data_IF_439450008520
#
_entry.id   IF_439450008520
#
_cell.length_a   1.000
_cell.length_b   1.000
_cell.length_c   1.000
_cell.angle_alpha   90.00
_cell.angle_beta   90.00
_cell.angle_gamma   90.00
#
_symmetry.space_group_name_H-M   'P 1'
#
loop_
_entity.id
_entity.type
_entity.pdbx_description
1 polymer ?
#
# COMPACT_ATOMS: atom_id res chain seq x y z
N UNK A 1 -3.71 2.74 56.96
CA UNK A 1 -3.32 3.82 55.58
C UNK A 1 -1.91 2.96 55.15
N UNK A 2 -1.44 1.78 55.34
CA UNK A 2 0.01 1.13 55.24
C UNK A 2 -0.55 0.04 53.54
N UNK A 3 -1.77 -0.82 54.09
CA UNK A 3 -2.13 -2.01 53.17
C UNK A 3 -2.86 -1.27 52.02
N UNK A 4 -3.49 0.02 51.89
CA UNK A 4 -3.98 0.19 51.08
C UNK A 4 -3.03 0.59 49.61
N UNK A 5 -2.10 0.87 49.98
CA UNK A 5 -0.88 2.10 49.03
C UNK A 5 -0.61 0.96 48.05
N UNK A 6 -0.77 -0.48 48.54
CA UNK A 6 -0.40 -1.73 47.00
C UNK A 6 -1.32 -1.54 45.99
N UNK A 7 -2.25 -1.68 46.59
CA UNK A 7 -3.81 -1.80 45.59
C UNK A 7 -3.82 -0.72 45.08
N UNK A 8 -3.62 0.81 45.16
CA UNK A 8 -3.77 1.85 44.66
C UNK A 8 -2.97 2.21 43.97
N UNK A 9 -1.41 1.71 44.27
CA UNK A 9 -0.61 1.66 43.20
C UNK A 9 -1.03 0.74 41.72
N UNK A 10 -0.89 -0.95 42.35
CA UNK A 10 -1.55 -1.63 41.33
C UNK A 10 -2.93 -1.04 40.68
N UNK A 11 -3.59 -0.38 40.96
CA UNK A 11 -4.81 0.46 40.75
C UNK A 11 -4.21 1.37 39.78
N UNK A 12 -3.49 2.23 39.73
CA UNK A 12 -2.94 3.18 39.56
C UNK A 12 -1.82 2.69 38.51
N UNK A 13 -1.72 1.49 38.32
CA UNK A 13 -0.82 0.96 37.16
C UNK A 13 -1.60 0.07 36.42
N UNK A 14 -2.64 -0.73 36.87
CA UNK A 14 -3.53 -1.51 35.79
C UNK A 14 -5.00 -0.86 35.76
N UNK A 15 -4.97 0.38 36.57
CA UNK A 15 -6.41 0.84 35.67
C UNK A 15 -6.56 1.98 34.67
N UNK A 16 -5.19 2.37 34.58
CA UNK A 16 -4.74 3.78 33.08
C UNK A 16 -4.55 2.37 32.02
N UNK A 17 -4.46 1.19 32.20
CA UNK A 17 -4.35 -0.28 30.97
C UNK A 17 -5.80 -0.15 30.83
N UNK A 18 -7.04 -0.22 31.83
CA UNK A 18 -8.38 -0.97 31.62
C UNK A 18 -9.27 -0.11 31.06
N UNK A 19 -8.96 1.68 30.94
CA UNK A 19 -9.44 2.95 30.35
C UNK A 19 -8.63 3.28 29.16
N UNK A 20 -7.25 2.41 28.73
CA UNK A 20 -6.59 2.63 27.65
C UNK A 20 -7.71 2.12 26.18
N UNK A 21 -8.35 1.45 26.25
CA UNK A 21 -8.76 0.90 25.16
C UNK A 21 -10.13 1.32 24.51
N UNK A 22 -11.10 2.74 26.09
CA UNK A 22 -11.85 3.46 25.29
C UNK A 22 -11.75 4.33 24.59
N UNK A 23 -10.65 5.20 24.68
CA UNK A 23 -9.76 6.38 24.07
C UNK A 23 -8.76 6.04 23.55
N UNK A 24 -7.72 4.71 23.11
CA UNK A 24 -6.58 5.04 22.54
C UNK A 24 -7.27 5.10 21.23
N UNK A 25 -8.44 4.38 20.79
CA UNK A 25 -8.61 4.25 19.30
C UNK A 25 -8.45 5.63 18.94
N UNK A 26 -8.87 6.31 19.61
CA UNK A 26 -9.25 7.81 18.86
C UNK A 26 -8.36 8.50 19.15
N UNK A 27 -7.40 8.36 20.21
CA UNK A 27 -5.87 9.33 20.73
C UNK A 27 -5.05 8.99 20.13
N UNK A 28 -4.82 7.31 19.53
CA UNK A 28 -4.18 6.37 18.56
C UNK A 28 -3.79 6.79 17.24
N UNK A 29 -5.81 6.85 16.59
CA UNK A 29 -5.54 7.28 15.36
C UNK A 29 -5.38 8.71 15.48
N UNK A 30 -5.36 9.62 16.14
CA UNK A 30 -4.59 11.16 15.98
C UNK A 30 -3.30 11.08 15.93
N UNK A 31 -2.84 10.28 17.22
CA UNK A 31 -1.12 10.11 17.16
C UNK A 31 -0.50 9.15 15.89
N UNK A 32 -1.35 8.49 15.38
CA UNK A 32 -0.98 7.75 14.43
C UNK A 32 -0.81 8.48 12.82
N UNK A 33 -2.11 9.08 12.50
CA UNK A 33 -2.22 10.13 11.97
C UNK A 33 -0.58 11.20 11.97
N UNK A 34 -0.70 11.83 13.26
CA UNK A 34 0.72 12.50 13.52
C UNK A 34 1.56 11.64 13.49
N UNK A 35 2.01 10.35 13.90
CA UNK A 35 3.14 9.99 13.81
C UNK A 35 3.45 8.78 12.43
N UNK A 36 2.45 8.48 11.48
CA UNK A 36 3.01 8.71 10.45
C UNK A 36 3.17 9.40 9.27
N UNK A 37 3.48 10.76 9.88
CA UNK A 37 4.09 11.58 9.38
C UNK A 37 6.04 11.54 10.14
N UNK A 38 6.95 11.80 9.84
CA UNK A 38 7.98 11.41 10.48
C UNK A 38 7.98 12.75 11.16
N UNK A 39 9.12 12.66 12.30
CA UNK A 39 9.42 14.02 12.77
C UNK A 39 10.29 14.93 11.53
N UNK A 40 9.17 15.22 10.56
CA UNK A 40 9.47 16.27 9.38
C UNK A 40 10.06 17.61 9.99
N UNK A 41 11.64 17.78 9.39
CA UNK A 41 11.74 18.84 9.69
C UNK A 41 11.17 19.58 8.62
N UNK A 42 10.21 21.16 9.48
CA UNK A 42 9.45 21.40 9.15
C UNK A 42 10.44 22.58 7.43
N UNK A 43 12.13 22.81 8.45
CA UNK A 43 13.01 23.40 7.93
C UNK A 43 13.40 22.80 6.14
N UNK A 44 13.31 21.21 5.98
CA UNK A 44 13.77 20.62 4.88
C UNK A 44 12.28 21.01 3.97
N UNK A 45 11.20 20.96 4.23
CA UNK A 45 10.13 21.13 3.57
C UNK A 45 9.67 22.44 2.90
N UNK A 46 10.26 23.96 3.83
CA UNK A 46 10.09 25.16 3.19
C UNK A 46 11.41 24.83 2.07
N UNK A 47 12.83 24.44 2.81
CA UNK A 47 14.04 24.03 1.66
C UNK A 47 13.66 23.49 0.43
N UNK A 48 12.71 22.51 0.31
CA UNK A 48 12.73 22.03 -1.08
C UNK A 48 11.20 22.82 -1.91
N UNK A 49 10.59 23.43 -0.83
CA UNK A 49 9.73 24.42 -1.62
C UNK A 49 10.24 25.73 -2.43
N UNK A 50 11.00 26.26 -1.57
CA UNK A 50 11.68 27.27 -2.53
C UNK A 50 12.39 27.01 -3.23
N UNK A 51 13.25 26.09 -3.27
CA UNK A 51 14.30 25.42 -4.39
C UNK A 51 12.88 25.03 -5.39
N UNK A 52 12.14 24.27 -5.10
CA UNK A 52 10.88 23.73 -6.36
C UNK A 52 10.09 25.01 -7.22
N UNK A 53 10.18 26.32 -5.97
CA UNK A 53 9.73 27.65 -6.64
C UNK A 53 10.94 28.05 -7.93
N UNK A 54 12.16 28.14 -7.23
CA UNK A 54 13.03 28.60 -7.97
C UNK A 54 13.43 28.04 -9.18
N UNK A 55 13.28 26.68 -9.50
CA UNK A 55 13.38 25.58 -10.32
C UNK A 55 12.36 25.36 -11.63
N UNK A 56 10.71 26.31 -10.92
CA UNK A 56 9.77 25.88 -11.91
C UNK A 56 9.63 27.33 -12.40
N UNK A 57 10.09 28.53 -11.79
CA UNK A 57 10.49 30.05 -12.09
C UNK A 57 11.91 29.92 -13.43
N UNK A 58 12.68 29.46 -13.15
CA UNK A 58 13.84 29.53 -14.52
C UNK A 58 13.53 28.85 -15.45
N UNK A 59 12.86 27.12 -15.34
CA UNK A 59 12.48 26.34 -16.59
C UNK A 59 11.50 26.87 -17.09
N UNK A 60 10.48 27.51 -16.85
CA UNK A 60 8.85 27.64 -17.43
C UNK A 60 8.57 28.86 -17.09
N UNK A 61 9.80 30.04 -16.22
CA UNK A 61 8.97 31.54 -15.90
C UNK A 61 7.81 31.09 -15.40
N UNK A 62 7.45 30.32 -14.52
CA UNK A 62 5.82 29.51 -13.72
C UNK A 62 5.94 30.37 -12.42
N UNK A 63 5.04 30.39 -11.46
CA UNK A 63 4.98 30.38 -10.35
C UNK A 63 3.82 28.89 -10.07
N UNK A 64 4.31 28.45 -8.76
CA UNK A 64 2.81 27.27 -8.20
C UNK A 64 3.29 27.23 -6.70
N UNK A 65 1.77 26.66 -6.74
CA UNK A 65 0.88 26.09 -5.04
C UNK A 65 1.57 25.01 -5.44
N UNK A 66 2.05 24.63 -4.07
CA UNK A 66 2.35 23.49 -3.74
C UNK A 66 1.45 22.71 -2.58
N UNK A 67 1.05 21.56 -2.19
CA UNK A 67 0.43 20.71 -1.89
C UNK A 67 0.72 19.04 -1.78
N UNK A 68 -0.16 18.15 -0.77
CA UNK A 68 0.41 16.62 -1.02
C UNK A 68 1.41 16.35 -0.61
N UNK A 69 2.70 17.00 0.28
CA UNK A 69 3.85 16.51 0.35
C UNK A 69 3.43 14.97 1.01
N UNK A 70 4.79 14.12 0.15
CA UNK A 70 5.35 13.02 0.51
C UNK A 70 6.60 13.37 0.58
N UNK A 71 7.54 12.98 1.63
CA UNK A 71 8.74 12.90 2.44
C UNK A 71 9.41 11.31 1.67
N UNK A 72 10.76 11.69 1.13
CA UNK A 72 11.09 10.42 0.76
C UNK A 72 12.54 10.31 1.48
N UNK A 73 12.48 9.21 2.61
CA UNK A 73 13.97 9.07 2.98
C UNK A 73 14.90 8.34 2.31
N UNK A 74 15.13 7.55 1.54
CA UNK A 74 15.46 7.53 0.63
C UNK A 74 16.12 8.49 -0.30
N UNK A 75 15.17 9.37 -0.92
CA UNK A 75 16.12 10.45 -1.54
C UNK A 75 16.62 11.68 -0.98
N UNK A 76 15.84 12.15 0.36
CA UNK A 76 16.56 12.98 1.35
C UNK A 76 15.28 14.53 1.13
N UNK A 77 14.26 14.23 -0.08
CA UNK A 77 13.20 15.45 -0.53
C UNK A 77 11.88 15.08 -0.63
N UNK A 78 11.29 15.97 -0.08
CA UNK A 78 9.85 16.29 -0.28
C UNK A 78 9.63 15.58 -2.05
N UNK A 79 8.38 14.74 -2.04
CA UNK A 79 7.67 15.22 -3.67
C UNK A 79 6.48 15.82 -3.33
N UNK A 80 6.44 16.79 -3.86
CA UNK A 80 5.12 17.28 -4.15
C UNK A 80 4.25 17.71 -5.34
N UNK A 81 2.66 17.88 -5.24
CA UNK A 81 1.69 18.45 -6.37
C UNK A 81 2.48 20.10 -6.00
N UNK A 82 2.28 20.39 -7.54
CA UNK A 82 2.68 21.62 -8.02
C UNK A 82 1.33 21.90 -8.72
N UNK A 83 0.95 23.14 -8.55
CA UNK A 83 -0.16 24.02 -9.14
C UNK A 83 0.09 25.27 -9.85
N UNK A 84 -0.19 25.14 -11.44
CA UNK A 84 0.40 26.65 -11.85
C UNK A 84 -0.80 27.78 -11.25
N UNK A 85 0.00 28.87 -10.76
CA UNK A 85 -1.02 30.25 -10.46
C UNK A 85 -0.98 31.11 -11.72
N UNK A 86 -0.26 31.09 -12.72
CA UNK A 86 -0.05 31.39 -13.97
C UNK A 86 -0.60 30.38 -15.03
N UNK A 87 -1.27 30.00 -15.65
CA UNK A 87 -1.47 29.21 -16.58
C UNK A 87 -2.90 28.41 -16.71
N UNK A 88 -2.93 26.96 -17.52
CA UNK A 88 -3.77 26.16 -17.02
C UNK A 88 -3.50 25.33 -15.62
N UNK A 89 -4.71 24.85 -15.00
CA UNK A 89 -4.75 24.75 -13.43
C UNK A 89 -4.37 22.91 -13.96
N UNK A 90 -3.66 22.81 -14.23
CA UNK A 90 -3.22 21.34 -14.40
C UNK A 90 -2.07 20.71 -13.35
N UNK A 91 -2.76 20.04 -12.31
CA UNK A 91 -1.52 19.63 -11.40
C UNK A 91 -0.60 18.86 -11.66
N UNK A 92 0.45 18.54 -11.32
CA UNK A 92 1.60 18.34 -11.68
C UNK A 92 2.89 17.68 -10.85
N UNK A 93 3.46 16.68 -10.73
CA UNK A 93 4.79 16.60 -9.30
C UNK A 93 6.04 16.99 -9.92
N UNK A 94 6.79 17.38 -8.76
CA UNK A 94 7.79 17.96 -8.63
C UNK A 94 8.91 17.21 -7.02
N UNK A 95 9.86 16.50 -7.61
CA UNK A 95 10.41 16.28 -6.82
C UNK A 95 12.17 16.00 -6.67
N UNK A 96 12.85 15.60 -5.71
CA UNK A 96 14.28 15.47 -5.87
C UNK A 96 14.83 13.92 -5.85
N UNK A 97 15.57 13.72 -6.39
CA UNK A 97 16.36 12.35 -6.00
C UNK A 97 17.56 12.84 -4.97
N UNK A 98 18.14 11.32 -4.65
CA UNK A 98 19.16 11.71 -4.20
C UNK A 98 20.61 12.43 -3.81
N UNK A 99 20.80 13.08 -5.63
CA UNK A 99 21.57 13.61 -5.68
C UNK A 99 20.90 15.02 -6.09
N UNK A 100 20.38 15.71 -5.33
CA UNK A 100 19.58 16.66 -5.66
C UNK A 100 18.74 17.45 -6.72
N UNK A 101 18.92 16.47 -7.89
CA UNK A 101 18.35 16.26 -9.25
C UNK A 101 16.87 16.69 -9.24
N UNK A 102 16.65 17.47 -9.68
CA UNK A 102 15.13 18.14 -9.90
C UNK A 102 14.18 17.88 -10.71
N UNK A 103 13.43 17.02 -10.71
CA UNK A 103 12.47 16.39 -11.82
C UNK A 103 11.16 17.12 -11.71
N UNK A 104 10.41 17.25 -12.76
CA UNK A 104 8.90 17.56 -12.69
C UNK A 104 8.43 16.83 -13.78
N UNK A 105 6.48 16.29 -14.04
CA UNK A 105 6.03 16.30 -14.54
C UNK A 105 5.44 17.12 -15.41
N UNK A 106 5.51 18.43 -15.94
CA UNK A 106 4.79 19.06 -15.50
C UNK A 106 3.78 19.27 -17.45
N UNK A 107 5.26 19.16 -17.94
CA UNK A 107 4.74 18.60 -20.20
C UNK A 107 4.08 17.38 -20.37
N UNK A 108 4.71 16.73 -19.53
CA UNK A 108 3.62 15.13 -19.68
C UNK A 108 2.15 15.14 -18.91
N UNK A 109 1.73 15.91 -17.77
CA UNK A 109 0.74 16.38 -17.47
C UNK A 109 -0.55 17.43 -18.37
N UNK A 110 0.44 18.49 -18.85
CA UNK A 110 -0.27 18.72 -19.67
C UNK A 110 -0.92 17.87 -21.48
N UNK A 111 0.62 17.62 -22.14
CA UNK A 111 0.07 16.61 -22.79
C UNK A 111 -1.17 15.27 -22.44
N UNK A 112 -1.22 14.64 -21.02
CA UNK A 112 -2.12 13.71 -20.64
C UNK A 112 -3.66 14.15 -20.85
N UNK A 113 -3.55 15.52 -20.37
CA UNK A 113 -4.83 16.10 -20.27
C UNK A 113 -5.15 16.62 -21.63
N UNK A 114 -4.74 16.67 -22.81
CA UNK A 114 -4.81 16.85 -24.31
C UNK A 114 -4.98 16.03 -24.91
N UNK A 115 -4.51 14.52 -24.70
CA UNK A 115 -5.01 13.66 -25.12
C UNK A 115 -6.03 13.17 -24.31
N UNK A 116 -6.60 13.17 -23.00
CA UNK A 116 -7.43 12.71 -22.26
C UNK A 116 -9.12 13.67 -23.28
N UNK A 117 -8.53 14.46 -23.43
CA UNK A 117 -9.67 15.64 -24.08
C UNK A 117 -10.27 14.83 -25.35
N UNK A 118 -9.54 14.31 -26.21
CA UNK A 118 -9.13 13.88 -27.42
C UNK A 118 -10.19 12.38 -27.34
N UNK A 119 -9.40 11.95 -26.27
CA UNK A 119 -10.24 10.10 -26.33
C UNK A 119 -11.50 10.26 -25.29
N UNK A 120 -12.10 10.92 -24.34
CA UNK A 120 -12.97 10.90 -23.46
C UNK A 120 -14.03 10.65 -23.86
N UNK A 121 -14.63 11.15 -25.38
CA UNK A 121 -16.04 11.45 -26.03
C UNK A 121 -16.07 9.83 -26.54
N UNK A 122 -14.78 8.95 -27.05
CA UNK A 122 -15.22 7.85 -27.95
C UNK A 122 -15.00 6.47 -26.39
N UNK A 123 -14.54 6.67 -25.38
CA UNK A 123 -14.87 6.23 -24.34
C UNK A 123 -16.03 6.37 -23.34
N UNK A 124 -16.42 7.36 -23.40
CA UNK A 124 -17.53 7.35 -22.69
C UNK A 124 -18.99 7.01 -23.64
N UNK A 125 -18.51 6.76 -24.79
CA UNK A 125 -19.54 6.35 -26.00
C UNK A 125 -19.49 4.81 -25.62
N UNK A 126 -18.42 4.44 -25.31
CA UNK A 126 -17.94 2.40 -25.55
C UNK A 126 -18.68 2.13 -24.21
N UNK A 127 -17.78 2.84 -23.05
CA UNK A 127 -18.51 2.34 -21.68
C UNK A 127 -19.52 3.38 -21.00
N UNK A 128 -20.57 2.96 -20.48
CA UNK A 128 -21.45 3.75 -19.54
C UNK A 128 -20.87 4.09 -18.13
N UNK A 129 -20.71 3.27 -17.77
CA UNK A 129 -19.95 3.07 -16.43
C UNK A 129 -18.11 3.39 -16.18
N UNK A 130 -17.94 4.34 -16.73
CA UNK A 130 -16.36 4.88 -15.97
C UNK A 130 -16.27 4.85 -14.45
N UNK A 131 -15.25 4.50 -13.83
CA UNK A 131 -14.62 4.57 -12.52
C UNK A 131 -13.65 5.69 -13.09
N UNK A 132 -12.58 5.05 -13.48
CA UNK A 132 -11.35 5.64 -13.79
C UNK A 132 -11.08 5.90 -15.30
N UNK A 133 -10.86 6.82 -16.09
CA UNK A 133 -10.04 7.09 -17.34
C UNK A 133 -8.72 7.75 -17.06
N UNK A 134 -7.88 7.73 -17.44
CA UNK A 134 -6.17 7.95 -17.01
C UNK A 134 -5.27 8.02 -18.46
N UNK A 135 -5.26 9.02 -19.02
CA UNK A 135 -4.45 9.21 -20.34
C UNK A 135 -2.58 9.61 -19.22
N UNK A 136 -1.67 9.07 -19.32
CA UNK A 136 -0.30 9.25 -19.12
C UNK A 136 0.54 9.26 -20.06
N UNK A 137 1.29 10.84 -20.23
CA UNK A 137 2.45 11.02 -20.49
C UNK A 137 3.24 11.33 -20.10
N UNK A 138 4.71 10.16 -19.99
CA UNK A 138 5.76 10.23 -19.01
C UNK A 138 6.77 11.01 -20.33
N UNK A 139 6.82 11.72 -20.36
CA UNK A 139 8.32 12.13 -21.16
C UNK A 139 9.55 12.06 -20.56
N UNK A 140 10.68 11.95 -21.63
CA UNK A 140 11.80 11.69 -20.78
C UNK A 140 12.83 12.82 -20.88
N UNK A 141 14.06 13.14 -20.67
CA UNK A 141 14.87 14.58 -20.34
C UNK A 141 14.99 14.95 -21.63
N UNK A 142 15.03 14.04 -22.55
CA UNK A 142 15.48 14.53 -23.83
C UNK A 142 14.74 15.40 -24.84
N UNK A 143 13.19 14.83 -24.17
CA UNK A 143 12.05 15.97 -24.81
C UNK A 143 12.07 16.93 -24.17
N UNK A 144 12.26 16.70 -23.13
CA UNK A 144 11.55 18.28 -21.90
C UNK A 144 12.57 18.99 -22.50
N UNK A 145 14.10 18.89 -22.50
CA UNK A 145 14.90 19.95 -23.22
C UNK A 145 14.61 19.82 -24.88
N UNK A 146 14.17 19.43 -25.59
CA UNK A 146 14.19 20.28 -26.59
C UNK A 146 13.28 20.56 -27.04
N UNK A 147 11.81 20.41 -25.81
CA UNK A 147 11.11 21.46 -26.68
C UNK A 147 11.09 22.33 -25.96
N UNK A 148 11.81 22.94 -24.86
CA UNK A 148 12.07 24.26 -24.88
C UNK A 148 13.48 24.62 -24.98
N UNK A 149 14.16 23.71 -25.61
CA UNK A 149 14.71 25.14 -26.99
C UNK A 149 14.49 25.20 -28.33
N UNK A 150 13.60 24.61 -28.38
CA UNK A 150 12.66 24.84 -29.88
C UNK A 150 11.72 25.32 -29.77
N UNK A 151 11.13 26.10 -28.52
CA UNK A 151 9.21 26.54 -28.47
C UNK A 151 9.76 27.62 -27.80
N UNK A 152 8.65 28.90 -28.07
CA UNK A 152 8.71 29.84 -27.30
C UNK A 152 7.43 29.49 -25.84
N UNK A 153 6.75 28.48 -26.19
CA UNK A 153 5.85 28.35 -25.03
C UNK A 153 5.70 26.61 -25.28
N UNK A 154 5.04 25.66 -24.51
CA UNK A 154 4.66 24.64 -24.51
C UNK A 154 4.06 23.87 -25.69
N UNK A 155 4.43 23.17 -26.94
CA UNK A 155 3.54 22.91 -28.03
C UNK A 155 2.47 22.12 -27.39
N UNK A 156 1.34 21.95 -28.58
CA UNK A 156 0.50 20.85 -28.35
C UNK A 156 1.01 19.33 -28.95
N UNK A 157 0.64 18.59 -28.23
CA UNK A 157 1.37 17.11 -28.08
C UNK A 157 1.31 16.52 -29.49
N UNK A 158 0.42 16.65 -30.60
CA UNK A 158 -0.20 16.44 -31.54
C UNK A 158 0.91 16.77 -32.36
N UNK A 159 1.74 18.07 -32.26
CA UNK A 159 2.51 19.04 -33.38
C UNK A 159 4.23 18.63 -33.14
N UNK A 160 4.12 17.60 -32.14
CA UNK A 160 5.63 17.07 -31.73
C UNK A 160 5.82 15.21 -31.54
N UNK A 161 4.57 15.20 -30.93
CA UNK A 161 4.79 13.88 -30.79
C UNK A 161 5.84 12.89 -32.39
N UNK A 162 5.57 13.23 -32.78
CA UNK A 162 5.74 12.17 -34.69
C UNK A 162 7.69 12.52 -34.69
N UNK A 163 7.98 13.60 -34.34
CA UNK A 163 9.23 14.00 -34.26
C UNK A 163 10.62 13.19 -33.05
N UNK A 164 9.45 12.67 -31.96
CA UNK A 164 10.07 11.91 -30.69
C UNK A 164 9.38 10.52 -30.83
N UNK A 165 9.33 9.77 -31.07
CA UNK A 165 8.39 8.73 -30.87
C UNK A 165 9.36 7.80 -29.72
N UNK A 166 10.51 7.65 -29.70
CA UNK A 166 10.69 7.27 -28.14
C UNK A 166 11.34 8.24 -27.00
N UNK A 167 10.57 9.73 -27.70
CA UNK A 167 11.07 10.46 -26.39
C UNK A 167 10.10 10.23 -25.15
N UNK A 168 8.37 9.48 -25.01
CA UNK A 168 7.84 9.86 -24.52
C UNK A 168 7.37 8.43 -24.31
N UNK A 169 6.84 8.23 -22.91
CA UNK A 169 5.58 7.08 -23.11
C UNK A 169 4.44 7.55 -22.54
N UNK A 170 3.20 6.43 -23.71
CA UNK A 170 2.33 7.27 -23.37
C UNK A 170 1.22 5.83 -22.79
N UNK A 171 0.66 6.20 -21.98
CA UNK A 171 -0.48 4.67 -21.12
C UNK A 171 -1.66 5.35 -20.95
N UNK A 172 -2.82 4.46 -21.25
CA UNK A 172 -3.96 4.50 -20.84
C UNK A 172 -4.41 3.35 -19.55
N UNK A 173 -5.04 3.94 -18.31
CA UNK A 173 -5.43 3.57 -17.79
C UNK A 173 -7.38 3.86 -17.44
N UNK A 174 -7.95 2.39 -17.59
CA UNK A 174 -9.60 2.45 -17.92
C UNK A 174 -10.08 1.64 -16.76
N UNK A 175 -10.79 2.19 -15.53
CA UNK A 175 -11.60 1.32 -14.93
C UNK A 175 -12.95 1.28 -14.98
N UNK A 176 -13.85 -0.23 -15.40
CA UNK A 176 -15.00 0.40 -15.47
C UNK A 176 -15.74 -0.92 -15.08
N UNK A 177 -17.31 -0.36 -14.31
CA UNK A 177 -18.10 -1.50 -13.84
C UNK A 177 -18.91 -1.67 -14.85
N UNK A 178 -18.65 -3.34 -14.81
CA UNK A 178 -19.87 -3.97 -15.89
C UNK A 178 -19.70 -5.94 -15.21
N UNK A 179 -20.41 -6.45 -15.49
CA UNK A 179 -20.78 -7.76 -15.12
C UNK A 179 -19.98 -8.48 -16.12
N UNK A 180 -18.88 -7.78 -16.89
CA UNK A 180 -18.23 -8.56 -17.97
C UNK A 180 -18.82 -10.32 -18.60
N UNK A 181 -20.17 -9.72 -18.76
CA UNK A 181 -20.88 -11.43 -19.29
C UNK A 181 -20.89 -11.25 -20.66
N UNK A 182 -20.36 -10.55 -21.37
CA UNK A 182 -20.24 -10.65 -22.90
C UNK A 182 -19.01 -10.25 -23.67
N UNK A 183 -17.69 -11.29 -23.57
CA UNK A 183 -16.50 -11.25 -23.54
C UNK A 183 -16.31 -10.53 -24.98
N UNK A 184 -17.07 -11.27 -25.87
CA UNK A 184 -16.85 -10.74 -27.64
C UNK A 184 -17.41 -9.39 -27.63
N UNK A 185 -18.53 -8.68 -27.20
CA UNK A 185 -18.81 -7.50 -27.11
C UNK A 185 -17.16 -6.55 -26.53
N UNK A 186 -16.93 -6.90 -25.53
CA UNK A 186 -15.91 -6.00 -24.78
C UNK A 186 -14.36 -6.44 -25.89
N UNK A 187 -13.88 -7.33 -26.63
CA UNK A 187 -13.22 -7.51 -27.38
C UNK A 187 -13.43 -6.57 -28.65
N UNK A 188 -14.98 -6.62 -28.80
CA UNK A 188 -14.64 -5.69 -30.26
C UNK A 188 -14.77 -3.83 -29.68
N UNK A 189 -15.17 -3.88 -28.25
CA UNK A 189 -14.59 -2.22 -27.57
C UNK A 189 -13.50 -1.90 -27.45
N UNK A 190 -12.42 -3.10 -26.90
CA UNK A 190 -11.08 -2.83 -26.85
C UNK A 190 -10.45 -2.50 -28.35
N UNK A 191 -11.15 -3.33 -29.40
CA UNK A 191 -10.27 -3.55 -30.73
C UNK A 191 -10.58 -2.19 -31.27
N UNK A 192 -11.75 -1.70 -30.62
CA UNK A 192 -12.42 -0.25 -31.62
C UNK A 192 -11.19 1.05 -31.10
N UNK A 193 -10.90 0.94 -29.83
CA UNK A 193 -10.49 2.04 -28.71
C UNK A 193 -8.53 1.74 -29.43
N UNK A 194 -8.10 0.66 -29.62
CA UNK A 194 -6.50 0.40 -29.79
C UNK A 194 -6.94 0.85 -31.45
N UNK A 195 -8.01 0.69 -32.54
CA UNK A 195 -7.66 1.06 -33.62
C UNK A 195 -7.93 2.70 -33.60
N UNK A 196 -8.70 3.45 -33.00
CA UNK A 196 -8.47 4.58 -33.47
C UNK A 196 -7.15 4.99 -32.50
N UNK A 197 -6.48 4.87 -32.00
CA UNK A 197 -5.30 4.82 -31.07
C UNK A 197 -4.28 4.91 -32.37
N UNK A 198 -4.33 4.13 -32.88
CA UNK A 198 -2.94 3.50 -33.79
C UNK A 198 -3.28 5.00 -35.04
N UNK A 199 -4.77 4.58 -35.79
CA UNK A 199 -5.61 5.97 -36.77
C UNK A 199 -4.79 7.14 -36.06
N UNK A 200 -4.99 7.85 -34.86
CA UNK A 200 -3.88 8.75 -34.73
C UNK A 200 -2.76 9.03 -34.89
N UNK A 201 -2.13 7.67 -35.08
CA UNK A 201 -0.80 8.06 -35.16
C UNK A 201 0.24 7.86 -34.38
N UNK A 202 -0.71 7.76 -32.84
CA UNK A 202 0.42 7.86 -31.67
C UNK A 202 0.27 6.51 -31.32
N UNK A 203 1.83 6.15 -30.64
CA UNK A 203 2.35 4.76 -30.10
C UNK A 203 2.03 4.73 -28.63
N UNK A 204 1.02 3.63 -28.50
CA UNK A 204 0.56 3.51 -27.09
C UNK A 204 1.14 2.36 -26.78
N UNK A 205 2.27 2.55 -25.46
CA UNK A 205 3.47 2.10 -24.61
C UNK A 205 2.87 1.01 -23.76
N UNK A 206 1.20 1.01 -22.94
CA UNK A 206 0.63 0.52 -22.24
C UNK A 206 -0.85 0.55 -22.29
N UNK A 207 -1.44 -0.22 -22.17
CA UNK A 207 -3.17 -0.12 -21.92
C UNK A 207 -3.36 -1.01 -21.13
N UNK A 208 -4.27 -0.63 -20.37
CA UNK A 208 -4.56 -1.08 -18.86
C UNK A 208 -6.18 -1.19 -18.52
N UNK A 209 -7.09 -2.42 -18.66
CA UNK A 209 -8.32 -2.28 -18.24
C UNK A 209 -8.62 -3.28 -17.38
N UNK A 210 -9.77 -2.17 -16.12
CA UNK A 210 -9.78 -3.53 -14.91
C UNK A 210 -11.61 -3.36 -15.36
N UNK A 211 -12.14 -4.19 -14.58
CA UNK A 211 -13.47 -4.54 -14.64
C UNK A 211 -13.70 -5.06 -13.39
N UNK A 212 -14.94 -4.18 -12.91
CA UNK A 212 -15.09 -4.28 -11.45
C UNK A 212 -16.87 -4.48 -11.44
N UNK A 213 -17.26 -5.31 -10.36
CA UNK A 213 -18.04 -5.88 -10.35
C UNK A 213 -19.24 -4.53 -9.64
N UNK A 214 -20.63 -4.73 -10.46
CA UNK A 214 -21.89 -3.42 -10.52
C UNK A 214 -22.08 -3.20 -8.89
N UNK A 215 -21.69 -4.27 -8.11
CA UNK A 215 -22.59 -4.02 -6.71
C UNK A 215 -21.55 -3.40 -5.85
N UNK A 216 -20.10 -3.26 -6.20
CA UNK A 216 -19.45 -2.16 -6.16
C UNK A 216 -20.02 -0.69 -6.31
N UNK A 217 -20.38 -0.56 -7.33
CA UNK A 217 -20.88 1.03 -7.72
C UNK A 217 -22.08 1.15 -6.85
N UNK A 218 -22.68 0.20 -6.45
CA UNK A 218 -23.97 0.74 -5.83
C UNK A 218 -23.85 1.26 -4.64
N UNK A 219 -22.35 0.56 -3.42
CA UNK A 219 -21.84 0.98 -2.40
C UNK A 219 -21.72 2.16 -2.13
N UNK A 220 -20.22 2.51 -3.01
CA UNK A 220 -19.53 3.16 -2.81
C UNK A 220 -19.72 4.69 -4.13
N UNK A 221 -20.22 4.80 -4.89
CA UNK A 221 -21.10 5.79 -5.34
C UNK A 221 -20.12 6.30 -6.54
N UNK A 222 -20.19 7.67 -7.36
CA UNK A 222 -19.73 7.68 -8.03
C UNK A 222 -18.34 8.56 -7.95
N UNK A 223 -18.01 8.89 -7.09
CA UNK A 223 -16.92 10.30 -6.35
C UNK A 223 -16.04 9.07 -5.49
N UNK A 224 -16.29 8.28 -5.28
CA UNK A 224 -14.72 7.52 -4.66
C UNK A 224 -13.76 6.70 -5.45
N UNK A 225 -12.64 7.53 -4.99
CA UNK A 225 -11.08 7.17 -5.60
C UNK A 225 -11.19 5.20 -5.00
N UNK A 226 -10.89 4.92 -6.17
CA UNK A 226 -9.93 3.36 -5.57
C UNK A 226 -9.02 3.23 -4.75
N UNK A 227 -9.43 3.06 -4.04
CA UNK A 227 -8.16 2.77 -2.79
C UNK A 227 -7.81 0.94 -3.01
N UNK A 228 -6.79 0.71 -2.20
CA UNK A 228 -6.44 -0.73 -2.20
C UNK A 228 -7.46 -1.62 -1.81
N UNK A 229 -8.35 -1.43 -1.13
CA UNK A 229 -9.76 -2.18 -0.07
C UNK A 229 -10.14 -2.55 -1.89
N UNK A 230 -10.50 -1.91 -2.43
CA UNK A 230 -11.35 -2.23 -3.53
C UNK A 230 -10.76 -3.00 -4.88
N UNK A 231 -9.15 -3.81 -4.38
CA UNK A 231 -8.72 -4.66 -4.88
C UNK A 231 -9.62 -6.27 -5.32
N UNK A 232 -10.74 -6.31 -4.23
CA UNK A 232 -10.54 -7.47 -4.41
C UNK A 232 -12.00 -7.59 -4.79
N UNK A 233 -12.85 -6.34 -5.84
CA UNK A 233 -13.98 -6.61 -6.40
C UNK A 233 -14.01 -6.40 -7.89
N UNK A 234 -12.36 -6.61 -8.17
CA UNK A 234 -12.05 -6.62 -9.52
C UNK A 234 -12.38 -8.15 -10.35
N UNK A 235 -13.00 -8.12 -10.83
CA UNK A 235 -13.73 -9.22 -11.81
C UNK A 235 -12.35 -9.62 -12.59
N UNK A 236 -12.10 -9.06 -13.55
CA UNK A 236 -11.44 -8.85 -14.73
C UNK A 236 -10.53 -8.37 -14.83
N UNK A 237 -9.41 -8.05 -15.69
CA UNK A 237 -8.45 -7.36 -16.11
C UNK A 237 -7.78 -7.26 -17.08
N UNK A 238 -6.97 -6.90 -18.37
CA UNK A 238 -6.08 -6.60 -19.21
C UNK A 238 -4.96 -5.59 -18.82
N UNK A 239 -3.47 -6.29 -19.36
CA UNK A 239 -2.54 -5.36 -19.37
C UNK A 239 -1.98 -5.80 -20.65
N UNK A 240 -1.98 -4.79 -21.79
CA UNK A 240 -1.41 -5.13 -22.91
C UNK A 240 -0.02 -4.08 -23.14
N UNK A 241 1.21 -4.70 -23.19
CA UNK A 241 2.12 -3.79 -23.40
C UNK A 241 2.38 -3.41 -25.03
N UNK A 242 3.40 -2.42 -25.35
CA UNK A 242 3.72 -2.19 -26.69
C UNK A 242 3.79 -2.86 -27.95
N UNK A 243 4.29 -4.34 -27.12
CA UNK A 243 4.35 -5.07 -28.65
C UNK A 243 3.52 -6.07 -28.74
N UNK A 244 2.05 -6.39 -27.84
CA UNK A 244 1.18 -7.01 -27.86
C UNK A 244 -0.02 -5.90 -28.45
N UNK A 245 0.11 -4.11 -28.61
CA UNK A 245 -0.21 -3.32 -28.78
C UNK A 245 -0.44 -3.21 -30.62
N UNK A 246 0.77 -3.28 -30.53
CA UNK A 246 1.17 -3.29 -32.23
C UNK A 246 1.22 -4.24 -33.27
N UNK A 247 0.76 -5.31 -32.50
CA UNK A 247 -0.16 -6.63 -33.15
C UNK A 247 -1.40 -7.04 -32.93
N UNK A 248 -1.88 -6.02 -32.87
CA UNK A 248 -3.37 -5.97 -33.14
C UNK A 248 -3.46 -5.21 -34.33
N UNK A 249 -3.86 -5.80 -35.09
CA UNK A 249 -4.18 -5.21 -36.07
C UNK A 249 -5.59 -5.72 -36.93
N UNK A 250 -6.06 -6.61 -36.39
CA UNK A 250 -7.74 -7.63 -36.50
C UNK A 250 -8.23 -7.61 -35.44
N UNK A 251 -8.99 -8.08 -35.38
CA UNK A 251 -10.34 -8.36 -33.64
C UNK A 251 -9.55 -9.99 -33.67
N UNK A 252 -9.42 -10.95 -34.80
CA UNK A 252 -8.94 -11.87 -34.50
C UNK A 252 -7.32 -11.89 -33.84
N UNK A 253 -6.75 -11.02 -34.00
CA UNK A 253 -5.37 -11.20 -33.31
C UNK A 253 -5.75 -10.80 -31.58
N UNK A 254 -6.35 -9.24 -31.20
CA UNK A 254 -6.87 -9.54 -30.28
C UNK A 254 -7.49 -10.49 -29.36
N UNK A 255 -8.47 -11.62 -29.98
CA UNK A 255 -8.85 -12.87 -29.65
C UNK A 255 -7.95 -13.69 -29.17
N UNK A 256 -6.57 -13.73 -29.60
CA UNK A 256 -5.82 -15.00 -29.62
C UNK A 256 -4.44 -14.12 -28.64
N UNK A 257 -4.75 -12.71 -28.02
CA UNK A 257 -4.11 -12.03 -27.09
C UNK A 257 -4.26 -12.55 -25.90
N UNK A 258 -6.10 -12.60 -26.17
CA UNK A 258 -6.97 -12.35 -24.89
C UNK A 258 -6.93 -13.99 -24.53
N UNK A 259 -7.30 -14.82 -25.28
CA UNK A 259 -7.03 -16.23 -24.90
C UNK A 259 -6.07 -16.62 -24.58
N UNK A 260 -4.61 -16.05 -25.11
CA UNK A 260 -3.17 -16.36 -24.53
C UNK A 260 -3.36 -15.96 -22.88
N UNK A 261 -3.28 -14.45 -23.16
CA UNK A 261 -3.73 -13.59 -21.25
C UNK A 261 -4.50 -14.95 -20.54
N UNK A 262 -5.51 -15.02 -20.69
CA UNK A 262 -6.78 -15.97 -19.87
C UNK A 262 -5.49 -17.17 -19.21
N UNK A 263 -5.09 -17.84 -20.17
CA UNK A 263 -4.27 -19.03 -19.74
C UNK A 263 -3.28 -18.84 -18.90
N UNK A 264 -2.35 -18.00 -19.11
CA UNK A 264 -1.38 -16.88 -18.20
C UNK A 264 -1.86 -16.71 -16.66
N UNK A 265 -3.03 -15.91 -16.81
CA UNK A 265 -3.73 -15.64 -15.25
C UNK A 265 -4.03 -16.84 -14.46
N UNK A 266 -4.78 -18.08 -15.36
CA UNK A 266 -5.16 -19.22 -14.68
C UNK A 266 -3.52 -20.15 -13.95
N UNK A 267 -2.90 -20.11 -15.24
CA UNK A 267 -1.56 -20.75 -14.57
C UNK A 267 -0.70 -19.96 -13.38
N UNK A 268 -0.82 -18.69 -13.23
CA UNK A 268 -0.45 -17.76 -12.29
C UNK A 268 -1.27 -17.68 -11.38
N UNK A 269 -2.12 -18.36 -10.69
CA UNK A 269 -2.96 -18.74 -10.34
C UNK A 269 -3.79 -17.21 -9.65
N UNK A 270 -4.00 -16.60 -10.68
CA UNK A 270 -5.10 -15.31 -10.40
C UNK A 270 -4.21 -13.67 -10.60
N UNK A 271 -2.65 -14.13 -9.69
CA UNK A 271 -1.99 -13.11 -10.30
C UNK A 271 -1.67 -11.91 -11.14
N UNK A 272 -2.25 -10.46 -10.72
CA UNK A 272 -2.19 -9.36 -11.41
C UNK A 272 -0.55 -8.90 -11.62
N UNK A 273 -0.90 -7.72 -12.86
CA UNK A 273 0.72 -7.80 -13.65
C UNK A 273 0.22 -5.97 -13.89
N UNK A 274 0.25 -4.97 -13.49
CA UNK A 274 0.71 -3.56 -13.61
C UNK A 274 1.38 -3.05 -14.87
N UNK A 275 1.48 -1.93 -16.08
CA UNK A 275 2.12 -2.24 -17.15
C UNK A 275 2.42 -0.43 -16.63
N UNK A 276 1.96 0.25 -15.58
CA UNK A 276 2.71 1.31 -15.06
C UNK A 276 4.45 1.36 -14.73
N UNK A 277 4.75 2.39 -16.11
CA UNK A 277 6.57 2.53 -15.93
C UNK A 277 7.50 1.87 -16.55
N UNK A 278 7.26 0.41 -17.55
CA UNK A 278 8.10 0.15 -18.23
C UNK A 278 9.17 -0.69 -17.36
N UNK A 279 9.14 -0.88 -16.32
CA UNK A 279 9.46 -1.63 -15.01
C UNK A 279 8.77 -2.72 -15.45
N UNK A 280 8.48 -3.77 -15.63
CA UNK A 280 8.35 -5.14 -14.88
C UNK A 280 8.01 -4.98 -13.45
N UNK A 281 6.94 -3.78 -13.32
CA UNK A 281 6.92 -4.27 -11.66
C UNK A 281 6.06 -5.54 -11.85
N UNK A 282 6.61 -6.76 -11.89
CA UNK A 282 5.87 -7.69 -10.67
C UNK A 282 4.94 -7.15 -9.63
N UNK A 283 4.08 -6.60 -9.32
CA UNK A 283 3.08 -6.52 -8.28
C UNK A 283 3.87 -7.50 -7.37
N UNK A 284 4.60 -7.11 -6.59
CA UNK A 284 5.43 -8.19 -5.91
C UNK A 284 4.38 -8.52 -5.11
N UNK A 285 3.88 -9.55 -5.43
CA UNK A 285 2.68 -10.16 -5.33
C UNK A 285 2.66 -10.73 -3.67
N UNK A 286 1.82 -10.33 -2.77
CA UNK A 286 2.22 -10.50 -1.39
C UNK A 286 1.99 -11.70 -0.57
N UNK A 287 1.51 -12.85 -1.46
CA UNK A 287 1.82 -13.89 -1.75
C UNK A 287 0.18 -14.81 -1.61
N UNK A 288 0.31 -15.76 -2.01
CA UNK A 288 -0.90 -17.01 -1.98
C UNK A 288 -1.18 -16.53 -0.05
N UNK A 289 -3.13 -15.86 0.54
CA UNK A 289 -2.57 -15.96 1.88
C UNK A 289 -3.11 -17.19 2.31
N UNK A 290 -2.23 -16.88 3.48
CA UNK A 290 -2.22 -17.91 4.47
C UNK A 290 -3.50 -18.44 5.14
N UNK A 291 -3.81 -19.53 4.89
CA UNK A 291 -4.95 -19.96 5.64
C UNK A 291 -5.15 -19.88 6.99
N UNK A 292 -6.20 -20.18 7.60
CA UNK A 292 -6.37 -20.59 8.83
C UNK A 292 -5.33 -21.21 9.72
N UNK A 293 -5.02 -22.64 9.32
CA UNK A 293 -4.43 -23.61 9.51
C UNK A 293 -3.02 -23.43 9.93
N UNK A 294 -2.24 -23.01 8.63
CA UNK A 294 -1.10 -22.10 8.76
C UNK A 294 -0.78 -21.57 10.05
N UNK A 295 -1.41 -20.19 9.79
CA UNK A 295 -1.35 -19.26 11.05
C UNK A 295 -1.49 -20.26 12.56
N UNK A 296 -2.53 -21.11 12.71
CA UNK A 296 -2.27 -21.67 13.88
C UNK A 296 -1.16 -22.26 13.92
N UNK A 297 -0.66 -23.20 13.06
CA UNK A 297 0.42 -23.91 12.92
C UNK A 297 1.67 -23.48 13.84
N UNK A 298 2.19 -22.05 12.94
CA UNK A 298 2.75 -20.74 13.24
C UNK A 298 3.21 -20.52 14.66
N UNK A 299 1.70 -20.27 15.19
CA UNK A 299 1.49 -19.69 16.38
C UNK A 299 1.85 -20.99 17.76
N UNK A 300 1.38 -22.51 17.20
CA UNK A 300 1.57 -22.89 18.02
C UNK A 300 3.25 -23.32 18.60
N UNK A 301 4.10 -23.35 16.73
CA UNK A 301 5.58 -23.35 17.00
C UNK A 301 5.81 -22.30 18.00
N UNK A 302 5.40 -20.76 17.85
CA UNK A 302 5.91 -19.83 18.19
C UNK A 302 6.08 -19.98 20.19
N UNK A 303 4.69 -20.70 20.45
CA UNK A 303 4.71 -20.74 21.84
C UNK A 303 5.06 -21.95 22.28
N UNK A 304 5.46 -23.11 21.79
CA UNK A 304 6.54 -24.06 22.07
C UNK A 304 8.05 -23.51 22.24
N UNK A 305 8.27 -22.84 21.26
CA UNK A 305 9.90 -22.32 21.45
C UNK A 305 9.83 -21.06 22.83
N UNK A 306 8.83 -20.51 22.24
CA UNK A 306 9.34 -19.50 23.88
C UNK A 306 9.07 -19.92 25.36
N UNK A 307 7.86 -20.79 25.30
CA UNK A 307 8.26 -21.83 26.30
C UNK A 307 9.16 -22.54 26.85
N UNK A 308 9.76 -23.11 25.83
CA UNK A 308 10.71 -23.98 25.86
C UNK A 308 11.98 -23.12 26.45
N UNK A 309 12.59 -21.84 25.52
CA UNK A 309 13.06 -20.46 26.40
C UNK A 309 13.03 -19.85 27.39
N UNK A 310 12.04 -20.02 27.97
CA UNK A 310 11.43 -19.73 29.49
C UNK A 310 11.39 -20.78 30.44
N UNK A 311 11.17 -22.31 30.26
CA UNK A 311 11.59 -23.43 30.80
C UNK A 311 13.53 -23.44 31.16
N UNK A 312 13.88 -23.29 30.24
CA UNK A 312 15.52 -23.62 30.18
C UNK A 312 16.20 -22.12 31.05
N UNK A 313 15.52 -20.83 31.15
CA UNK A 313 15.66 -19.93 31.89
C UNK A 313 15.24 -20.33 33.36
N UNK A 314 14.23 -21.38 33.47
CA UNK A 314 14.33 -21.66 34.97
C UNK A 314 15.07 -22.63 35.72
N UNK A 315 15.93 -22.71 35.07
CA UNK A 315 16.93 -23.28 35.50
C UNK A 315 17.63 -22.57 36.61
N UNK A 316 17.51 -21.10 36.68
CA UNK A 316 17.53 -20.70 37.96
C UNK A 316 16.11 -20.13 38.38
N UNK A 317 15.43 -21.28 39.70
CA UNK A 317 14.42 -20.50 40.37
C UNK A 317 14.43 -19.21 41.18
N UNK A 318 16.01 -19.10 41.57
CA UNK A 318 16.95 -18.01 42.45
C UNK A 318 16.16 -16.30 41.46
N UNK A 319 16.41 -16.09 39.98
CA UNK A 319 16.20 -14.96 39.59
C UNK A 319 15.28 -14.81 40.49
N UNK A 320 13.95 -15.23 39.94
CA UNK A 320 12.66 -14.10 40.37
C UNK A 320 12.06 -13.91 41.79
N UNK A 321 12.71 -14.80 42.27
CA UNK A 321 12.80 -14.55 43.88
C UNK A 321 13.68 -13.68 44.16
N UNK A 322 14.81 -13.21 43.48
CA UNK A 322 16.21 -12.40 43.98
C UNK A 322 15.53 -11.30 43.42
N UNK A 323 14.84 -11.07 42.24
CA UNK A 323 14.15 -9.48 41.67
C UNK A 323 12.86 -9.19 42.41
N UNK A 324 12.04 -9.77 43.30
CA UNK A 324 10.88 -9.38 43.83
C UNK A 324 11.53 -9.50 45.32
N UNK A 325 12.51 -9.93 45.74
CA UNK A 325 12.90 -9.28 47.08
C UNK A 325 13.58 -7.88 46.99
N UNK A 326 14.27 -7.33 46.09
CA UNK A 326 14.72 -6.70 45.76
C UNK A 326 13.95 -5.49 45.39
N UNK A 327 12.65 -5.71 44.43
CA UNK A 327 11.80 -4.69 44.35
C UNK A 327 10.80 -4.26 45.61
N UNK A 328 10.18 -5.62 45.90
CA UNK A 328 8.99 -5.77 47.22
C UNK A 328 9.55 -5.52 48.86
N UNK A 329 10.94 -6.07 48.86
CA UNK A 329 11.86 -6.31 50.38
C UNK A 329 11.14 -7.11 50.72
N UNK A 330 11.06 -7.75 52.61
CA UNK A 330 11.27 -8.96 52.99
C UNK A 330 9.80 -9.25 53.98
N UNK A 331 8.57 -9.66 52.80
CA UNK A 331 7.46 -10.19 53.50
C UNK A 331 7.12 -11.14 53.66
N UNK A 332 6.29 -12.31 53.86
CA UNK A 332 5.75 -12.94 54.09
C UNK A 332 5.47 -13.94 53.42
N UNK A 333 6.07 -15.22 52.84
CA UNK A 333 6.03 -15.81 51.65
C UNK A 333 4.71 -16.12 51.15
N UNK A 334 3.79 -16.18 51.84
CA UNK A 334 1.95 -16.57 50.99
C UNK A 334 1.53 -15.24 50.55
N UNK A 335 2.02 -14.57 50.78
CA UNK A 335 1.21 -12.92 50.14
C UNK A 335 2.34 -12.92 48.65
N UNK A 336 2.83 -13.43 48.29
CA UNK A 336 3.61 -13.49 47.25
C UNK A 336 3.01 -14.27 45.99
N UNK A 337 2.59 -15.25 46.61
CA UNK A 337 2.21 -16.59 45.63
C UNK A 337 0.92 -15.78 44.50
N UNK A 338 0.22 -15.27 44.99
CA UNK A 338 -0.67 -13.96 44.05
C UNK A 338 0.64 -13.05 43.18
N UNK A 339 0.93 -12.50 43.68
CA UNK A 339 1.87 -11.61 42.67
C UNK A 339 3.09 -12.14 42.02
N UNK A 340 3.64 -13.58 42.64
CA UNK A 340 3.99 -13.76 41.60
C UNK A 340 3.87 -14.37 40.49
N UNK A 341 2.80 -14.81 40.48
CA UNK A 341 2.08 -15.20 39.55
C UNK A 341 1.46 -14.20 38.32
N UNK A 342 1.20 -13.29 38.54
CA UNK A 342 1.08 -11.91 38.01
C UNK A 342 2.19 -11.29 37.19
N UNK A 343 3.54 -11.49 37.86
CA UNK A 343 4.66 -10.80 37.31
C UNK A 343 5.20 -11.55 36.65
N UNK A 344 5.04 -12.92 36.59
CA UNK A 344 5.48 -13.90 35.74
C UNK A 344 4.50 -13.76 34.49
N UNK A 345 3.26 -14.13 34.47
CA UNK A 345 2.63 -13.59 33.56
C UNK A 345 2.97 -12.63 32.69
N UNK A 346 2.78 -11.55 33.52
CA UNK A 346 3.48 -10.10 32.73
C UNK A 346 4.35 -10.18 31.94
N UNK A 347 5.93 -11.23 32.81
CA UNK A 347 7.11 -11.09 32.05
C UNK A 347 6.63 -11.97 30.95
N UNK A 348 6.11 -12.92 30.73
CA UNK A 348 5.89 -14.02 29.72
C UNK A 348 5.18 -13.09 28.38
N UNK A 349 3.99 -12.49 28.89
CA UNK A 349 3.25 -11.83 27.58
C UNK A 349 4.33 -10.86 27.81
N UNK A 350 5.03 -9.86 27.90
CA UNK A 350 6.31 -9.15 27.49
C UNK A 350 6.69 -9.64 26.89
N UNK A 351 7.63 -10.41 27.42
CA UNK A 351 9.25 -11.69 26.46
C UNK A 351 7.67 -12.02 24.73
N UNK A 352 6.56 -12.23 24.84
CA UNK A 352 5.90 -12.62 23.72
C UNK A 352 5.80 -11.59 22.86
N UNK A 353 5.45 -10.94 23.59
CA UNK A 353 5.00 -8.73 23.01
C UNK A 353 6.47 -8.89 22.17
N UNK A 354 7.54 -8.43 22.49
CA UNK A 354 8.52 -8.24 22.20
C UNK A 354 9.08 -9.30 21.03
N UNK A 355 8.86 -10.25 21.05
CA UNK A 355 9.44 -11.70 20.06
C UNK A 355 8.67 -11.14 18.74
N UNK A 356 7.09 -11.41 19.29
CA UNK A 356 6.33 -11.27 18.03
C UNK A 356 6.37 -9.57 17.14
N UNK A 357 6.43 -8.52 18.06
CA UNK A 357 6.54 -7.35 17.42
C UNK A 357 7.69 -7.01 16.60
N UNK A 358 9.22 -7.00 17.30
CA UNK A 358 10.34 -6.89 16.82
C UNK A 358 10.37 -7.70 15.51
N UNK A 359 10.55 -9.23 15.55
CA UNK A 359 10.14 -10.03 14.48
C UNK A 359 9.49 -9.98 13.73
N UNK A 360 8.40 -9.46 13.57
CA UNK A 360 7.27 -9.22 12.48
C UNK A 360 7.35 -7.46 11.69
N UNK A 361 7.95 -7.01 12.48
CA UNK A 361 8.20 -5.38 12.09
C UNK A 361 10.13 -5.41 11.60
N UNK A 362 10.38 -6.08 11.51
CA UNK A 362 12.05 -6.61 10.59
C UNK A 362 12.14 -6.57 9.55
N UNK A 363 12.82 -6.85 8.87
CA UNK A 363 13.10 -7.65 7.55
C UNK A 363 12.68 -8.78 7.51
N UNK A 364 12.70 -9.63 8.28
CA UNK A 364 12.12 -11.26 8.17
C UNK A 364 11.00 -11.20 8.21
N UNK A 365 10.03 -10.17 8.91
CA UNK A 365 8.64 -10.29 8.23
C UNK A 365 7.65 -11.54 8.79
N UNK A 366 8.32 -12.17 9.83
CA UNK A 366 8.07 -13.65 10.61
C UNK A 366 8.62 -13.40 11.32
N UNK A 367 7.54 -14.34 12.32
CA UNK A 367 8.04 -15.17 13.60
C UNK A 367 8.88 -16.03 12.89
N UNK A 368 9.54 -17.16 14.22
CA UNK A 368 10.48 -18.44 14.04
C UNK A 368 9.05 -19.33 13.87
N UNK A 369 8.44 -19.32 14.12
CA UNK A 369 7.02 -20.50 13.86
C UNK A 369 6.55 -19.92 12.31
N UNK A 370 6.76 -18.58 11.89
CA UNK A 370 5.61 -18.14 10.51
C UNK A 370 7.04 -18.55 9.45
N UNK A 371 8.48 -18.39 9.81
CA UNK A 371 9.31 -19.09 9.30
C UNK A 371 9.39 -20.45 8.98
N UNK A 372 9.24 -21.31 9.61
CA UNK A 372 8.87 -22.60 9.98
C UNK A 372 8.25 -23.62 9.19
N UNK A 373 6.83 -22.52 8.71
CA UNK A 373 5.95 -22.89 8.42
C UNK A 373 5.57 -22.11 6.74
N UNK A 374 6.73 -21.54 6.53
CA UNK A 374 6.56 -20.66 5.30
C UNK A 374 5.65 -19.75 5.14
N UNK A 375 5.06 -18.51 5.87
CA UNK A 375 4.31 -17.86 6.28
C UNK A 375 5.15 -16.26 6.67
N UNK A 376 4.73 -15.15 5.77
CA UNK A 376 5.02 -13.77 6.04
C UNK A 376 4.04 -13.23 6.92
N UNK A 377 4.23 -11.52 7.26
CA UNK A 377 3.01 -10.52 7.38
C UNK A 377 4.11 -9.82 6.73
N UNK A 378 3.14 -8.86 6.23
CA UNK A 378 2.96 -8.27 5.39
C UNK A 378 1.76 -6.64 5.27
N UNK A 379 2.53 -5.51 5.06
CA UNK A 379 1.71 -4.28 4.94
C UNK A 379 1.31 -4.16 3.75
N UNK A 380 1.07 -2.68 3.02
CA UNK A 380 0.52 -2.84 1.74
C UNK A 380 1.47 -2.31 1.20
N UNK A 381 1.67 -3.13 -0.26
CA UNK A 381 3.02 -3.22 -1.16
C UNK A 381 4.13 -4.18 -0.95
N UNK A 382 3.76 -5.43 -0.06
CA UNK A 382 4.76 -6.28 0.24
C UNK A 382 6.05 -5.76 1.61
N UNK A 383 5.10 -4.70 2.24
CA UNK A 383 6.41 -3.64 2.94
C UNK A 383 6.37 -4.65 4.37
N UNK A 384 7.48 -3.99 5.34
CA UNK A 384 7.48 -4.78 6.94
C UNK A 384 6.64 -3.60 7.40
N UNK A 385 5.69 -3.89 8.31
CA UNK A 385 4.58 -3.38 9.31
C UNK A 385 5.96 -2.80 10.08
N UNK A 386 5.58 -1.65 10.30
CA UNK A 386 5.89 -0.90 11.28
C UNK A 386 5.95 -1.96 13.06
N UNK A 387 6.84 -1.24 13.78
CA UNK A 387 6.98 -1.51 15.05
C UNK A 387 5.57 -1.39 15.93
N UNK A 388 5.06 -0.22 15.75
CA UNK A 388 3.65 0.35 16.22
C UNK A 388 2.44 -0.93 15.73
N UNK A 389 2.57 -1.10 14.76
CA UNK A 389 1.72 -1.49 14.02
C UNK A 389 1.53 -3.31 14.17
N UNK A 390 2.46 -3.52 14.72
CA UNK A 390 3.04 -5.16 15.29
C UNK A 390 2.54 -5.34 16.67
N UNK A 391 3.20 -4.32 17.28
CA UNK A 391 2.54 -3.82 18.79
C UNK A 391 1.23 -4.17 18.87
N UNK A 392 0.18 -3.18 18.34
CA UNK A 392 -0.96 -3.47 17.71
C UNK A 392 -1.82 -4.53 17.85
N UNK A 393 -1.25 -5.05 16.71
CA UNK A 393 -1.67 -6.53 16.42
C UNK A 393 -1.06 -7.54 17.39
N UNK A 394 -0.42 -7.31 17.85
CA UNK A 394 -0.01 -8.00 19.62
C UNK A 394 -1.48 -8.00 20.43
N UNK A 395 -1.50 -7.00 20.59
CA UNK A 395 -2.76 -6.49 21.83
C UNK A 395 -3.91 -6.70 21.45
N UNK A 396 -4.32 -6.60 19.87
CA UNK A 396 -5.96 -7.58 19.57
C UNK A 396 -5.95 -9.09 19.68
N UNK A 397 -4.85 -9.26 19.34
CA UNK A 397 -4.69 -10.94 19.24
C UNK A 397 -5.06 -11.08 20.81
N UNK A 398 -4.43 -10.60 21.29
CA UNK A 398 -4.78 -10.96 23.23
C UNK A 398 -6.08 -10.94 23.72
N UNK A 399 -6.88 -9.31 22.80
CA UNK A 399 -8.03 -9.43 23.35
C UNK A 399 -9.10 -10.52 22.04
N UNK A 400 -8.62 -10.58 21.46
CA UNK A 400 -9.52 -11.65 20.61
C UNK A 400 -9.07 -13.19 21.33
N UNK A 401 -8.11 -13.74 21.84
CA UNK A 401 -7.84 -14.97 22.81
C UNK A 401 -9.13 -14.69 23.48
N UNK A 402 -8.58 -13.65 24.65
CA UNK A 402 -10.04 -13.52 25.47
C UNK A 402 -11.35 -13.26 25.36
N UNK A 403 -11.46 -13.47 23.97
CA UNK A 403 -12.91 -13.44 23.42
C UNK A 403 -13.25 -14.85 22.59
N UNK A 404 -12.42 -15.90 23.23
CA UNK A 404 -12.61 -17.52 22.69
C UNK A 404 -12.00 -17.16 21.31
N UNK A 405 -11.17 -16.46 20.64
CA UNK A 405 -10.71 -16.28 18.81
C UNK A 405 -11.38 -16.30 18.01
N UNK A 406 -12.25 -15.86 18.68
CA UNK A 406 -13.78 -15.58 17.11
C UNK A 406 -13.08 -14.70 16.21
N UNK A 407 -12.47 -13.42 16.34
CA UNK A 407 -11.70 -12.97 15.68
C UNK A 407 -11.24 -13.57 14.28
N UNK A 408 -10.34 -14.58 14.60
CA UNK A 408 -9.13 -15.52 14.33
C UNK A 408 -10.13 -16.34 13.19
N UNK A 409 -11.26 -16.42 13.59
CA UNK A 409 -12.30 -17.97 13.09
C UNK A 409 -12.59 -17.06 11.80
N UNK A 410 -12.67 -15.94 11.56
CA UNK A 410 -13.13 -15.57 10.53
C UNK A 410 -12.57 -15.85 8.87
N UNK A 411 -11.11 -15.71 9.40
CA UNK A 411 -10.34 -16.41 8.20
C UNK A 411 -10.20 -17.60 7.51
N UNK A 412 -11.19 -18.49 8.43
CA UNK A 412 -11.42 -19.87 7.66
C UNK A 412 -12.79 -19.66 6.48
N UNK A 413 -13.89 -19.00 6.65
CA UNK A 413 -14.88 -18.11 6.15
C UNK A 413 -14.70 -17.09 4.87
N UNK A 414 -13.49 -16.63 4.82
CA UNK A 414 -13.48 -15.58 3.83
C UNK A 414 -12.61 -15.56 2.73
N UNK A 415 -12.80 -15.30 1.65
CA UNK A 415 -11.63 -15.40 0.44
C UNK A 415 -10.61 -14.71 0.73
N UNK A 416 -10.57 -14.18 1.33
CA UNK A 416 -9.32 -12.71 1.22
C UNK A 416 -8.17 -13.79 2.52
N UNK A 417 -8.69 -15.17 3.82
CA UNK A 417 -8.21 -15.22 4.17
C UNK A 417 -8.00 -14.48 5.28
N UNK A 418 -8.40 -13.05 5.52
CA UNK A 418 -7.89 -11.89 6.35
C UNK A 418 -8.96 -12.39 8.00
N UNK A 419 -8.22 -11.93 9.02
CA UNK A 419 -9.01 -11.91 10.44
C UNK A 419 -9.41 -10.42 10.43
N UNK A 420 -10.34 -10.25 11.53
CA UNK A 420 -10.94 -8.76 11.96
C UNK A 420 -9.74 -8.08 11.98
N UNK A 421 -8.46 -8.62 12.54
CA UNK A 421 -7.17 -7.80 13.58
C UNK A 421 -6.50 -7.48 12.30
N UNK A 422 -6.78 -8.35 10.90
CA UNK A 422 -5.97 -7.77 9.98
C UNK A 422 -6.54 -7.23 9.15
N UNK A 423 -7.53 -6.56 9.19
CA UNK A 423 -8.84 -5.32 8.27
C UNK A 423 -8.12 -4.45 9.20
N UNK A 424 -8.43 -4.51 10.39
CA UNK A 424 -8.43 -3.05 11.32
C UNK A 424 -7.31 -2.49 11.32
N UNK A 425 -6.05 -3.39 11.01
CA UNK A 425 -4.99 -3.11 11.04
C UNK A 425 -4.12 -2.73 9.79
N UNK A 426 -5.01 -3.07 8.48
CA UNK A 426 -4.27 -3.35 7.40
C UNK A 426 -3.43 -3.53 7.00
N UNK A 427 -3.09 -4.90 7.61
CA UNK A 427 -2.31 -5.82 6.98
C UNK A 427 -2.60 -7.07 6.51
N UNK A 428 -1.86 -7.25 5.97
CA UNK A 428 -1.79 -9.44 5.58
C UNK A 428 -1.08 -10.37 5.84
N UNK A 429 -1.28 -11.52 5.93
CA UNK A 429 -0.61 -12.71 6.25
C UNK A 429 -0.57 -13.68 4.84
N UNK A 430 0.69 -13.79 4.62
CA UNK A 430 0.70 -14.75 3.48
C UNK A 430 1.82 -16.10 3.43
N UNK A 431 2.02 -16.62 2.29
CA UNK A 431 2.65 -17.95 2.00
C UNK A 431 4.15 -17.20 1.44
N UNK A 432 5.13 -17.69 2.46
CA UNK A 432 6.83 -17.18 2.07
C UNK A 432 7.30 -17.96 1.02
#
# INVERSE_FOLDING_TARGET
MRDFLPVILTAMLVLPIGWLPAFMPQIMHKLAIKAQQPDIPEEQLEKDLDTYQSYLTRKYNMEATFDDEAFSEANGHYTVSAVPVNGENIPFTVSQDHNDNIRDTYIGSLWSKEIYDVFDPMVSQLYENVWIFETKVTTFREMDQYVLDNYEAIPDFFDVYSEFPNGYRFCITLYVFNDFSNEEEEQVKIYKLVEQLQESGITLTGFELKYYDQALYEQAGKDMKPTNEHRTYASHFLALNQQQLDSIQTLKTLENIWLNWKSSIKNRGGHMVSVEMGHEWEEEDNGTPAGFWMRLAAWGIDVLLVTFCLVFTKIAPHGSVALTGLLFGDRPADEYLMNYWVIQITMVLAVFWLYDAILESSPLQATVGKMLVKVKVSGEFNTKISFTKASGKFVLNVISLMLLGIGQFISLFTKDKQTIVDRVLNYGVYKA
#
